data_IF_952438857277
#
_entry.id   IF_952438857277
#
_cell.length_a   1.000
_cell.length_b   1.000
_cell.length_c   1.000
_cell.angle_alpha   90.00
_cell.angle_beta   90.00
_cell.angle_gamma   90.00
#
_symmetry.space_group_name_H-M   'P 1'
#
loop_
_entity.id
_entity.type
_entity.pdbx_description
1 polymer ?
#
# COMPACT_ATOMS: atom_id res chain seq x y z
N UNK A 1 1.70 -10.32 -22.69
CA UNK A 1 1.99 -10.68 -21.45
C UNK A 1 0.58 -11.18 -20.81
N UNK A 2 0.27 -12.25 -20.40
CA UNK A 2 -0.44 -13.17 -19.43
C UNK A 2 -1.07 -12.60 -18.32
N UNK A 3 -1.71 -11.64 -18.10
CA UNK A 3 -2.26 -11.50 -16.87
C UNK A 3 -2.94 -12.94 -16.17
N UNK A 4 -2.37 -13.12 -15.19
CA UNK A 4 -2.88 -14.49 -14.31
C UNK A 4 -4.32 -13.95 -13.60
N UNK A 5 -5.33 -14.50 -13.18
CA UNK A 5 -6.91 -14.21 -12.71
C UNK A 5 -5.93 -13.34 -11.45
N UNK A 6 -4.89 -13.90 -10.72
CA UNK A 6 -4.51 -13.13 -9.53
C UNK A 6 -4.26 -11.74 -9.63
N UNK A 7 -3.41 -11.70 -10.56
CA UNK A 7 -2.22 -10.07 -11.18
C UNK A 7 -3.82 -9.49 -11.03
N UNK A 8 -4.82 -9.76 -11.38
CA UNK A 8 -6.20 -8.77 -12.70
C UNK A 8 -6.91 -8.49 -11.07
N UNK A 9 -7.51 -9.50 -9.87
CA UNK A 9 -7.65 -9.50 -8.75
C UNK A 9 -7.15 -8.87 -7.71
N UNK A 10 -5.85 -8.91 -7.41
CA UNK A 10 -5.02 -7.82 -7.00
C UNK A 10 -5.21 -6.40 -7.32
N UNK A 11 -5.38 -5.87 -8.38
CA UNK A 11 -5.15 -4.62 -8.93
C UNK A 11 -6.88 -4.30 -8.79
N UNK A 12 -7.55 -4.90 -8.96
CA UNK A 12 -9.17 -4.67 -8.24
C UNK A 12 -9.08 -4.36 -6.69
N UNK A 13 -8.54 -5.08 -6.29
CA UNK A 13 -8.77 -4.64 -4.70
C UNK A 13 -7.77 -3.62 -4.13
N UNK A 14 -6.68 -3.11 -4.86
CA UNK A 14 -6.04 -1.96 -4.79
C UNK A 14 -6.82 -0.89 -5.21
N UNK A 15 -7.50 -0.83 -6.63
CA UNK A 15 -8.33 0.07 -6.88
C UNK A 15 -10.03 0.40 -5.83
N UNK A 16 -10.43 -0.78 -5.48
CA UNK A 16 -11.12 -1.00 -4.38
C UNK A 16 -10.85 0.05 -3.32
N UNK A 17 -9.47 -0.23 -2.62
CA UNK A 17 -9.05 0.55 -1.30
C UNK A 17 -8.83 2.08 -1.90
N UNK A 18 -8.46 2.67 -2.68
CA UNK A 18 -8.06 3.70 -3.17
C UNK A 18 -9.37 4.55 -3.15
N UNK A 19 -10.71 3.90 -3.88
CA UNK A 19 -11.90 4.34 -3.84
C UNK A 19 -12.54 4.34 -2.60
N UNK A 20 -12.02 3.89 -1.66
CA UNK A 20 -12.84 3.15 -0.05
C UNK A 20 -12.32 4.77 0.45
N UNK A 21 -10.98 4.90 0.30
CA UNK A 21 -10.40 5.86 1.28
C UNK A 21 -10.05 7.10 0.83
N UNK A 22 -9.98 7.21 -0.34
CA UNK A 22 -9.81 8.69 -1.13
C UNK A 22 -8.25 9.54 -1.14
N UNK A 23 -8.12 9.21 0.12
CA UNK A 23 -6.97 10.18 0.59
C UNK A 23 -6.16 9.32 1.50
N UNK A 24 -4.97 9.49 1.76
CA UNK A 24 -3.38 8.85 2.50
C UNK A 24 -4.59 9.19 3.92
N UNK A 25 -4.56 8.36 4.70
CA UNK A 25 -4.63 8.81 6.00
C UNK A 25 -3.62 9.13 6.79
N UNK A 26 -2.09 9.37 6.34
CA UNK A 26 -0.95 9.79 6.59
C UNK A 26 -0.23 11.10 6.63
N UNK A 27 -1.15 11.31 4.98
CA UNK A 27 -0.66 13.07 4.84
C UNK A 27 -1.89 13.76 4.29
N UNK A 28 -3.11 13.33 4.00
CA UNK A 28 -3.69 13.77 3.72
C UNK A 28 -3.97 13.83 2.30
N UNK A 29 -2.99 13.13 1.12
CA UNK A 29 -3.17 13.72 0.05
C UNK A 29 -4.04 12.65 -1.03
N UNK A 30 -4.73 13.06 -2.37
CA UNK A 30 -5.37 12.14 -2.84
C UNK A 30 -4.56 10.80 -3.17
N UNK A 31 -5.23 9.60 -2.91
CA UNK A 31 -4.42 8.74 -3.40
C UNK A 31 -4.83 8.36 -4.86
N UNK A 32 -3.94 7.51 -5.72
CA UNK A 32 -3.44 7.38 -7.20
C UNK A 32 -3.22 5.53 -6.74
N UNK A 33 -4.17 4.76 -7.38
CA UNK A 33 -4.35 3.17 -7.45
C UNK A 33 -2.72 3.03 -8.20
N UNK A 34 -2.04 4.12 -9.31
CA UNK A 34 -1.24 3.37 -10.50
C UNK A 34 0.07 3.72 -9.49
N UNK A 35 0.09 4.65 -8.00
CA UNK A 35 1.16 5.43 -7.61
C UNK A 35 1.46 5.28 -5.94
N UNK A 36 0.47 4.41 -5.97
CA UNK A 36 0.31 4.43 -4.22
C UNK A 36 1.12 2.71 -3.57
N UNK A 37 1.47 3.24 -1.88
CA UNK A 37 2.20 1.94 -1.90
C UNK A 37 1.17 1.23 -1.51
N UNK A 38 1.44 0.20 -1.26
CA UNK A 38 0.66 -1.09 -0.78
C UNK A 38 1.30 -1.56 0.42
N UNK A 39 0.53 -2.34 1.42
CA UNK A 39 0.35 -2.64 2.19
C UNK A 39 -0.27 -4.11 1.99
N UNK A 40 0.32 -4.85 2.25
CA UNK A 40 -0.48 -6.50 2.02
C UNK A 40 -0.83 -7.16 4.00
N UNK A 41 -1.19 -7.94 4.13
CA UNK A 41 -1.43 -8.95 5.31
C UNK A 41 -1.04 -10.24 5.23
N UNK A 42 -0.46 -10.90 6.07
CA UNK A 42 -0.11 -12.10 6.13
C UNK A 42 0.04 -13.45 5.13
N UNK A 43 -1.30 -13.50 4.26
CA UNK A 43 -1.01 -14.22 2.88
C UNK A 43 -0.56 -12.87 1.89
N UNK A 44 -0.02 -11.61 2.00
CA UNK A 44 0.06 -11.11 0.81
C UNK A 44 -0.82 -10.29 0.15
N UNK A 45 -2.59 -10.71 0.75
CA UNK A 45 -3.06 -10.20 -0.20
C UNK A 45 -3.67 -8.38 0.10
N UNK A 46 -3.31 -7.33 -0.73
CA UNK A 46 -3.81 -5.82 -0.58
C UNK A 46 -4.80 -5.42 1.20
N UNK A 47 -4.42 -4.94 1.62
CA UNK A 47 -5.06 -5.21 3.14
C UNK A 47 -5.36 -3.53 3.20
N UNK A 48 -4.22 -2.44 2.80
CA UNK A 48 -4.35 -1.27 2.94
C UNK A 48 -3.06 -0.28 1.88
N UNK A 49 -3.46 0.90 1.77
CA UNK A 49 -2.72 1.74 0.63
C UNK A 49 -2.76 3.08 1.40
N UNK A 50 -1.56 3.74 1.03
CA UNK A 50 -1.26 4.79 1.56
C UNK A 50 0.08 5.66 0.22
N UNK A 51 -0.49 6.97 0.06
CA UNK A 51 0.62 7.68 -0.79
C UNK A 51 2.22 7.44 -0.51
N UNK A 52 3.27 7.54 -1.31
CA UNK A 52 4.61 7.37 -1.77
C UNK A 52 4.71 8.34 -0.40
N UNK A 53 4.91 9.65 -0.34
CA UNK A 53 5.01 10.31 0.97
C UNK A 53 4.38 10.36 1.93
N UNK A 54 3.10 9.13 2.28
CA UNK A 54 2.68 8.60 3.54
C UNK A 54 3.65 7.68 3.90
N UNK A 55 4.28 6.75 3.32
CA UNK A 55 5.39 5.69 2.99
C UNK A 55 6.35 6.07 3.59
N UNK A 56 7.17 7.34 3.10
CA UNK A 56 8.33 7.99 3.07
C UNK A 56 8.06 8.25 4.62
N UNK A 57 7.00 9.04 5.18
CA UNK A 57 6.78 9.05 6.34
C UNK A 57 6.73 8.35 7.40
N UNK A 58 6.40 6.82 7.08
CA UNK A 58 5.84 5.81 7.64
C UNK A 58 7.34 4.95 7.82
N UNK A 59 7.98 4.58 7.03
CA UNK A 59 9.55 4.37 6.88
C UNK A 59 10.40 4.62 7.70
N UNK A 60 10.26 6.04 7.78
CA UNK A 60 11.06 6.95 9.16
C UNK A 60 11.10 7.08 10.52
N UNK A 61 9.29 6.09 10.70
CA UNK A 61 8.58 6.16 11.69
C UNK A 61 8.70 4.89 13.01
N UNK A 62 9.87 4.24 13.32
CA UNK A 62 9.85 2.71 13.44
C UNK A 62 8.99 2.43 14.85
N UNK A 63 7.76 3.28 15.53
CA UNK A 63 6.96 2.86 16.41
C UNK A 63 5.65 2.35 15.62
N UNK A 64 5.55 3.93 14.00
CA UNK A 64 4.08 2.88 13.37
C UNK A 64 4.93 1.62 12.40
N UNK A 65 5.92 1.55 12.38
CA UNK A 65 6.40 0.48 11.53
C UNK A 65 6.25 -1.10 12.59
N UNK A 66 6.43 -1.10 13.74
CA UNK A 66 6.38 -1.64 14.74
C UNK A 66 4.87 -1.85 15.20
N UNK A 67 3.80 -1.54 14.58
CA UNK A 67 2.42 -1.20 15.07
C UNK A 67 2.29 -1.88 13.67
N UNK A 68 2.33 -1.33 12.46
CA UNK A 68 2.16 -2.12 11.48
C UNK A 68 2.10 -3.99 11.79
N UNK A 69 3.74 -3.91 11.87
CA UNK A 69 4.36 -5.55 12.07
C UNK A 69 3.50 -6.32 13.58
N UNK A 70 2.94 -5.46 14.42
CA UNK A 70 1.74 -5.82 15.01
C UNK A 70 0.75 -6.29 14.54
N UNK A 71 -0.27 -5.91 13.38
CA UNK A 71 -1.14 -6.32 13.10
C UNK A 71 -1.19 -7.24 12.07
N UNK A 72 0.39 -7.29 11.91
CA UNK A 72 0.46 -8.77 10.64
C UNK A 72 0.49 -7.85 8.86
N UNK A 73 0.85 -6.43 8.90
CA UNK A 73 0.79 -5.82 7.76
C UNK A 73 2.06 -5.46 7.24
N UNK A 74 2.68 -6.04 6.33
CA UNK A 74 3.90 -5.83 5.31
C UNK A 74 4.29 -4.75 4.22
N UNK A 75 5.08 -3.71 3.90
CA UNK A 75 4.84 -3.46 2.60
C UNK A 75 5.69 -4.50 1.11
N UNK A 76 4.62 -4.13 0.20
CA UNK A 76 4.88 -4.38 -1.20
C UNK A 76 6.09 -3.75 -1.50
N UNK A 77 6.74 -4.40 -1.64
CA UNK A 77 8.58 -3.63 -1.82
C UNK A 77 8.33 -3.43 -3.63
N UNK A 78 7.09 -4.28 -4.27
CA UNK A 78 7.25 -3.81 -5.51
C UNK A 78 6.38 -2.35 -6.07
N UNK A 79 5.93 -2.10 -4.85
CA UNK A 79 5.00 -0.71 -5.02
C UNK A 79 5.84 0.85 -4.31
N UNK A 80 7.03 0.04 -3.36
CA UNK A 80 7.52 1.27 -3.24
C UNK A 80 8.66 2.46 -3.95
N UNK A 81 8.08 3.52 -4.19
CA UNK A 81 9.35 4.32 -5.30
C UNK A 81 10.61 3.73 -5.05
N UNK A 82 11.76 3.53 -6.09
CA UNK A 82 12.72 3.52 -5.81
C UNK A 82 13.43 4.77 -5.84
N UNK A 83 13.85 5.24 -4.64
CA UNK A 83 14.51 6.25 -4.66
C UNK A 83 15.81 6.49 -5.28
N UNK A 84 16.59 7.20 -6.32
CA UNK A 84 17.24 7.02 -7.23
C UNK A 84 18.53 8.06 -7.07
#
# INVERSE_FOLDING_TARGET
MTTTLAATMRKQMVTHLVSKNIVCPRTGAVLDARTCVVLTDRDGDPAAVVSPAGWEQISNDPDTLARLASHGLTVDATTVPTIR
#
